data_IF_041245596830
#
_entry.id   IF_041245596830
#
_cell.length_a   1.000
_cell.length_b   1.000
_cell.length_c   1.000
_cell.angle_alpha   90.00
_cell.angle_beta   90.00
_cell.angle_gamma   90.00
#
_symmetry.space_group_name_H-M   'P 1'
#
loop_
_entity.id
_entity.type
_entity.pdbx_description
1 polymer ?
#
# COMPACT_ATOMS: atom_id res chain seq x y z
N UNK A 1 18.12 -38.57 25.42
CA UNK A 1 18.83 -37.58 25.04
C UNK A 1 18.48 -36.40 24.54
N UNK A 2 18.39 -35.04 25.03
CA UNK A 2 17.74 -34.19 24.73
C UNK A 2 17.54 -34.04 23.45
N UNK A 3 15.82 -33.53 23.99
CA UNK A 3 14.73 -32.67 22.53
C UNK A 3 15.35 -31.65 22.07
N UNK A 4 15.55 -30.94 21.01
CA UNK A 4 16.02 -29.83 20.08
C UNK A 4 14.89 -28.51 20.72
N UNK A 5 15.80 -27.27 20.67
CA UNK A 5 15.27 -26.06 20.73
C UNK A 5 15.76 -24.97 19.31
N UNK A 6 14.51 -25.67 18.23
CA UNK A 6 14.76 -24.25 17.45
C UNK A 6 14.10 -22.58 18.24
N UNK A 7 13.69 -22.73 19.52
CA UNK A 7 13.10 -21.59 20.05
C UNK A 7 14.12 -19.97 20.03
N UNK A 8 14.92 -19.56 19.08
CA UNK A 8 15.83 -18.86 19.28
C UNK A 8 15.50 -17.52 18.23
N UNK A 9 14.51 -17.89 17.07
CA UNK A 9 14.79 -16.97 16.15
C UNK A 9 13.67 -15.61 16.39
N UNK A 10 14.25 -14.45 16.45
CA UNK A 10 13.07 -13.96 16.87
C UNK A 10 12.24 -13.11 15.66
N UNK A 11 11.16 -13.29 15.69
CA UNK A 11 10.13 -13.46 14.19
C UNK A 11 10.10 -12.01 13.67
N UNK A 12 10.30 -11.97 12.48
CA UNK A 12 10.83 -10.52 11.75
C UNK A 12 9.61 -9.61 12.49
N UNK A 13 9.91 -8.17 12.84
CA UNK A 13 8.94 -7.30 12.63
C UNK A 13 7.68 -7.16 11.52
N UNK A 14 6.74 -7.34 12.54
CA UNK A 14 5.33 -7.11 10.82
C UNK A 14 5.87 -6.28 10.05
N UNK A 15 5.90 -6.61 9.11
CA UNK A 15 6.11 -5.65 7.53
C UNK A 15 5.57 -4.49 7.42
N UNK A 16 5.82 -3.28 7.27
CA UNK A 16 5.03 -2.20 7.49
C UNK A 16 4.36 -1.72 5.95
N UNK A 17 4.09 -2.98 5.46
CA UNK A 17 2.84 -3.16 3.71
C UNK A 17 1.83 -2.21 3.98
N UNK A 18 1.26 -2.45 5.64
CA UNK A 18 0.09 -2.31 5.83
C UNK A 18 -0.13 -0.80 6.94
N UNK A 19 0.88 -0.04 6.81
CA UNK A 19 0.47 1.59 7.11
C UNK A 19 -0.77 2.30 6.78
N UNK A 20 -0.81 2.32 5.46
CA UNK A 20 -2.34 2.95 5.68
C UNK A 20 -3.77 2.11 5.68
N UNK A 21 -3.66 0.81 5.98
CA UNK A 21 -5.03 0.00 6.17
C UNK A 21 -4.70 0.08 7.70
N UNK A 22 -3.71 0.14 8.49
CA UNK A 22 -4.19 0.04 9.81
C UNK A 22 -4.39 1.63 10.50
N UNK A 23 -3.58 2.75 9.56
CA UNK A 23 -3.80 4.02 10.07
C UNK A 23 -5.37 4.73 9.72
N UNK A 24 -5.75 4.89 8.35
CA UNK A 24 -6.71 5.02 7.99
C UNK A 24 -7.93 4.38 7.07
N UNK A 25 -7.78 3.07 7.79
CA UNK A 25 -8.80 1.99 7.64
C UNK A 25 -9.07 1.71 5.66
N UNK A 26 -8.12 2.35 4.78
CA UNK A 26 -8.34 2.46 3.61
C UNK A 26 -7.43 1.42 3.10
N UNK A 27 -7.82 0.30 1.49
CA UNK A 27 -7.07 -0.82 1.34
C UNK A 27 -5.83 0.42 0.17
N UNK A 28 -6.63 1.05 -0.37
CA UNK A 28 -5.98 1.57 -1.64
C UNK A 28 -6.20 3.59 -1.90
N UNK A 29 -5.13 3.93 -2.39
CA UNK A 29 -5.17 5.64 -2.22
C UNK A 29 -4.69 5.85 -3.79
N UNK A 30 -5.12 6.74 -4.61
CA UNK A 30 -4.62 7.26 -5.82
C UNK A 30 -3.58 7.91 -5.72
N UNK A 31 -2.47 7.62 -6.10
CA UNK A 31 -1.09 7.83 -5.98
C UNK A 31 -0.36 9.47 -6.25
N UNK A 32 0.27 10.12 -5.79
CA UNK A 32 0.75 11.72 -6.30
C UNK A 32 1.62 11.53 -5.92
N UNK A 33 2.12 13.19 -7.13
CA UNK A 33 3.73 13.34 -6.94
C UNK A 33 3.86 13.56 -4.96
N UNK A 34 5.26 13.02 -4.53
CA UNK A 34 5.56 13.24 -3.17
C UNK A 34 5.31 11.99 -2.27
N UNK A 35 4.55 11.11 -2.84
CA UNK A 35 4.29 9.80 -1.79
C UNK A 35 5.50 9.21 -1.87
N UNK A 36 5.54 8.45 -0.66
CA UNK A 36 6.88 7.32 -0.12
C UNK A 36 6.09 6.31 -0.62
N UNK A 37 6.92 5.74 -1.57
CA UNK A 37 6.36 4.00 -2.19
C UNK A 37 7.30 2.75 -1.98
N UNK A 38 7.37 2.02 -1.77
CA UNK A 38 8.01 0.80 -2.00
C UNK A 38 7.75 -0.56 -2.69
N UNK A 39 8.25 -0.66 -4.14
CA UNK A 39 8.19 -1.39 -4.86
C UNK A 39 8.01 -2.96 -4.33
N UNK A 40 6.47 -3.68 -5.10
CA UNK A 40 6.45 -5.16 -4.36
C UNK A 40 6.75 -6.24 -5.69
N UNK A 41 7.07 -5.73 -6.90
CA UNK A 41 6.65 -6.73 -7.74
C UNK A 41 7.93 -6.48 -9.08
N UNK A 42 8.60 -7.44 -9.71
CA UNK A 42 9.19 -7.07 -11.12
C UNK A 42 10.87 -6.77 -10.67
N UNK A 43 11.67 -6.39 -11.73
CA UNK A 43 12.94 -6.11 -11.10
C UNK A 43 13.70 -5.68 -9.81
N UNK A 44 12.86 -4.31 -9.60
CA UNK A 44 13.13 -3.30 -8.97
C UNK A 44 12.35 -3.38 -7.95
N UNK A 45 12.00 -5.02 -7.26
CA UNK A 45 11.62 -5.44 -6.10
C UNK A 45 12.51 -5.17 -4.93
N UNK A 46 12.94 -4.69 -3.65
CA UNK A 46 13.71 -4.65 -2.75
C UNK A 46 14.49 -3.35 -2.87
N UNK A 47 14.34 -2.66 -3.69
CA UNK A 47 14.88 -1.66 -3.41
C UNK A 47 13.75 -0.16 -2.39
N UNK A 48 14.93 0.44 -1.97
CA UNK A 48 14.64 0.82 -0.34
C UNK A 48 13.28 1.71 -0.82
N UNK A 49 12.37 2.50 -0.08
CA UNK A 49 11.20 3.52 -0.28
C UNK A 49 12.00 4.25 -1.19
N UNK A 50 11.18 4.94 -1.86
CA UNK A 50 11.46 6.18 -2.91
C UNK A 50 10.21 6.58 -2.76
N UNK A 51 10.89 8.35 -2.69
CA UNK A 51 9.53 9.23 -3.40
C UNK A 51 9.02 9.19 -5.00
N UNK A 52 8.02 9.61 -4.95
CA UNK A 52 7.10 9.35 -6.44
C UNK A 52 7.79 10.74 -6.86
N UNK A 53 8.51 10.93 -8.15
CA UNK A 53 8.88 12.02 -8.59
C UNK A 53 7.77 12.53 -9.26
N UNK A 54 7.36 11.89 -10.38
CA UNK A 54 5.87 12.16 -11.31
C UNK A 54 5.21 11.35 -12.03
N UNK A 55 3.67 11.52 -11.68
CA UNK A 55 3.17 10.49 -12.32
C UNK A 55 2.38 10.66 -13.50
N UNK A 56 2.97 10.03 -14.37
CA UNK A 56 2.72 10.15 -16.02
C UNK A 56 1.17 9.38 -16.34
N UNK A 57 0.17 9.77 -16.31
CA UNK A 57 -1.07 9.35 -16.21
C UNK A 57 -0.63 9.09 -17.79
N UNK A 58 -1.06 9.71 -19.10
CA UNK A 58 -0.76 9.08 -20.30
C UNK A 58 -0.27 7.83 -20.45
N UNK A 59 0.44 7.48 -19.84
CA UNK A 59 1.12 6.18 -19.96
C UNK A 59 0.69 5.03 -18.79
N UNK A 60 -0.14 5.69 -17.95
CA UNK A 60 -0.16 4.95 -16.60
C UNK A 60 1.24 4.21 -16.01
N UNK A 61 2.30 5.17 -15.50
CA UNK A 61 3.08 5.19 -15.30
C UNK A 61 3.52 5.90 -14.16
N UNK A 62 4.18 5.16 -13.16
CA UNK A 62 4.95 6.70 -11.90
C UNK A 62 6.68 6.73 -12.08
N UNK A 63 6.91 7.62 -11.91
CA UNK A 63 8.54 7.50 -11.99
C UNK A 63 8.54 8.15 -10.62
N UNK A 64 9.72 6.66 -9.85
CA UNK A 64 10.38 6.89 -8.87
C UNK A 64 12.16 7.30 -8.33
N UNK A 65 11.91 7.90 -7.78
CA UNK A 65 13.62 8.85 -7.64
C UNK A 65 14.31 7.75 -7.68
N UNK A 66 14.59 6.36 -6.72
CA UNK A 66 15.92 5.53 -6.77
C UNK A 66 15.50 4.82 -7.87
N UNK A 67 14.57 4.27 -8.58
CA UNK A 67 14.15 3.50 -9.81
C UNK A 67 14.73 3.94 -10.78
N UNK A 68 16.03 4.08 -11.47
CA UNK A 68 16.92 4.54 -12.54
C UNK A 68 17.30 3.48 -13.15
N UNK A 69 17.72 3.96 -14.52
CA UNK A 69 18.47 2.68 -15.69
C UNK A 69 19.53 3.83 -16.22
N UNK A 70 20.73 3.52 -16.03
CA UNK A 70 22.36 4.02 -16.70
C UNK A 70 22.50 3.73 -18.37
N UNK A 71 21.36 4.50 -19.39
CA UNK A 71 21.33 4.59 -20.68
C UNK A 71 23.52 4.22 -21.07
N UNK A 72 23.75 3.65 -22.46
CA UNK A 72 24.99 3.89 -22.93
C UNK A 72 26.22 5.08 -22.64
N UNK A 73 25.38 6.73 -22.95
CA UNK A 73 25.51 7.58 -22.79
C UNK A 73 25.83 8.00 -20.95
N UNK A 74 26.07 7.39 -20.26
CA UNK A 74 26.19 7.63 -18.49
C UNK A 74 25.05 8.73 -18.17
N UNK A 75 24.45 8.80 -19.01
CA UNK A 75 22.98 9.71 -18.50
C UNK A 75 21.95 8.31 -17.73
N UNK A 76 21.17 8.96 -16.52
CA UNK A 76 20.14 8.28 -16.09
C UNK A 76 18.97 8.21 -16.18
N UNK A 77 17.95 7.62 -16.45
CA UNK A 77 16.45 7.77 -16.79
C UNK A 77 15.60 6.61 -15.90
N UNK A 78 15.29 7.81 -15.31
CA UNK A 78 13.69 7.10 -15.00
C UNK A 78 12.61 5.89 -15.09
N UNK A 79 12.94 4.67 -14.53
CA UNK A 79 12.11 3.23 -15.48
C UNK A 79 10.96 3.38 -14.72
N UNK A 80 9.99 3.44 -15.60
CA UNK A 80 8.53 3.00 -15.76
C UNK A 80 7.88 2.60 -14.76
N UNK A 81 7.63 2.43 -13.47
CA UNK A 81 6.46 1.63 -12.50
C UNK A 81 5.11 1.60 -12.80
N UNK A 82 4.89 0.38 -13.09
CA UNK A 82 3.11 0.45 -12.76
C UNK A 82 2.46 0.68 -11.21
N UNK A 83 1.62 1.67 -11.11
CA UNK A 83 1.02 1.79 -9.63
C UNK A 83 0.65 0.88 -9.08
N UNK A 84 0.19 0.07 -9.98
CA UNK A 84 -0.54 -1.31 -8.80
C UNK A 84 0.63 -2.23 -8.39
N UNK A 85 2.06 -2.47 -8.74
CA UNK A 85 3.10 -3.11 -8.53
C UNK A 85 4.06 -2.50 -7.00
N UNK A 86 3.35 -1.38 -6.16
CA UNK A 86 3.80 -0.71 -5.63
C UNK A 86 2.94 -0.43 -4.47
N UNK A 87 3.56 -0.31 -3.07
CA UNK A 87 2.96 -0.09 -2.38
C UNK A 87 3.36 1.27 -1.53
N UNK A 88 2.10 2.06 -1.00
CA UNK A 88 2.62 3.27 -0.51
C UNK A 88 2.74 3.56 0.86
N UNK A 89 3.97 4.05 1.11
CA UNK A 89 4.63 3.50 2.93
C UNK A 89 4.15 4.95 3.25
N UNK A 90 4.34 6.08 2.95
CA UNK A 90 3.68 7.65 3.71
C UNK A 90 3.13 8.09 2.27
N UNK A 91 1.67 9.24 2.90
CA UNK A 91 0.48 9.60 1.85
C UNK A 91 1.32 10.97 2.12
N UNK A 92 1.38 11.98 1.39
CA UNK A 92 1.46 13.51 1.94
C UNK A 92 0.14 13.88 1.21
N UNK A 93 -0.22 14.10 2.93
CA UNK A 93 -1.69 15.18 3.31
C UNK A 93 -1.99 16.07 2.94
N UNK A 94 -3.02 16.53 1.63
CA UNK A 94 -3.81 17.32 1.49
C UNK A 94 -5.25 17.52 1.95
N UNK A 95 -5.54 18.77 1.97
CA UNK A 95 -7.34 18.85 2.51
C UNK A 95 -7.93 17.94 1.67
N UNK A 96 -7.68 17.89 0.48
CA UNK A 96 -8.98 17.13 -0.46
C UNK A 96 -8.10 15.68 0.13
N UNK A 97 -7.36 15.03 0.22
CA UNK A 97 -7.01 13.39 0.38
C UNK A 97 -7.69 13.43 1.63
N UNK A 98 -7.37 14.36 2.50
CA UNK A 98 -8.16 14.10 3.80
C UNK A 98 -9.99 14.07 3.81
N UNK A 99 -10.09 14.43 3.02
CA UNK A 99 -11.83 14.38 2.83
C UNK A 99 -11.94 12.81 1.98
N UNK A 100 -11.02 12.06 1.39
CA UNK A 100 -11.06 11.04 0.10
C UNK A 100 -10.88 10.18 1.54
N UNK A 101 -10.16 10.35 2.54
CA UNK A 101 -9.49 9.07 3.28
C UNK A 101 -11.28 9.02 4.12
N UNK A 102 -11.77 9.91 4.80
CA UNK A 102 -12.58 9.50 5.83
C UNK A 102 -13.87 9.18 5.13
N UNK A 103 -14.12 9.69 3.65
CA UNK A 103 -15.97 8.98 2.93
C UNK A 103 -15.18 7.74 2.46
N UNK A 104 -13.72 7.32 2.27
CA UNK A 104 -13.57 5.92 2.30
C UNK A 104 -13.69 4.88 3.19
N UNK A 105 -12.99 6.14 4.57
CA UNK A 105 -13.38 4.86 5.83
C UNK A 105 -14.59 4.49 6.11
N UNK A 106 -15.16 5.69 5.90
CA UNK A 106 -16.84 5.51 6.31
C UNK A 106 -17.33 4.53 5.65
N UNK A 107 -17.34 4.33 3.85
CA UNK A 107 -18.58 3.77 3.29
C UNK A 107 -17.57 1.90 3.66
N UNK A 108 -16.28 1.71 4.28
CA UNK A 108 -15.82 0.63 4.33
C UNK A 108 -16.57 0.07 5.79
N UNK A 109 -16.58 0.77 6.48
CA UNK A 109 -17.65 0.38 7.73
C UNK A 109 -19.08 0.30 7.88
N UNK A 110 -19.77 0.68 7.18
CA UNK A 110 -20.92 0.58 6.73
C UNK A 110 -21.15 -0.81 5.88
N UNK A 111 -19.83 -1.09 4.83
CA UNK A 111 -19.85 -1.88 4.31
C UNK A 111 -19.98 -3.72 5.04
N UNK A 112 -18.91 -3.05 6.06
CA UNK A 112 -18.45 -4.12 7.01
C UNK A 112 -19.49 -4.44 8.10
N UNK A 113 -20.95 -3.43 8.52
CA UNK A 113 -22.01 -3.61 9.09
C UNK A 113 -22.85 -4.39 8.28
N UNK A 114 -23.22 -3.84 7.26
CA UNK A 114 -23.95 -4.84 6.10
C UNK A 114 -24.04 -6.38 6.11
N UNK A 115 -22.85 -6.17 6.03
CA UNK A 115 -22.36 -8.24 6.13
C UNK A 115 -22.39 -9.01 7.20
N UNK A 116 -22.49 -8.28 8.27
CA UNK A 116 -22.83 -9.11 9.50
C UNK A 116 -24.19 -9.21 10.08
N UNK A 117 -25.08 -10.17 9.52
CA UNK A 117 -26.21 -10.46 10.26
C UNK A 117 -25.90 -10.71 11.53
N UNK A 118 -26.26 -10.04 12.52
CA UNK A 118 -26.47 -10.37 13.90
C UNK A 118 -27.13 -11.82 14.21
N UNK A 119 -27.33 -12.25 14.87
CA UNK A 119 -28.29 -13.75 15.11
C UNK A 119 -29.73 -13.05 15.40
N UNK A 120 -29.68 -12.33 16.15
CA UNK A 120 -31.26 -11.67 16.79
C UNK A 120 -31.80 -11.20 15.34
N UNK A 121 -31.12 -11.20 14.02
CA UNK A 121 -31.67 -10.69 12.69
C UNK A 121 -31.77 -12.18 11.75
N UNK A 122 -31.36 -13.23 12.03
CA UNK A 122 -31.58 -14.12 11.24
C UNK A 122 -32.83 -14.90 12.61
N UNK A 123 -32.56 -14.71 13.35
CA UNK A 123 -33.96 -15.72 14.61
C UNK A 123 -35.42 -14.75 13.50
N UNK A 124 -35.41 -13.55 13.86
CA UNK A 124 -36.48 -12.81 13.15
C UNK A 124 -36.60 -12.99 11.92
N UNK A 125 -36.11 -13.69 11.42
CA UNK A 125 -36.54 -14.47 9.62
C UNK A 125 -36.90 -16.48 9.67
N UNK A 126 -36.95 -16.51 10.89
CA UNK A 126 -36.61 -17.78 11.18
C UNK A 126 -38.37 -18.19 11.45
N UNK A 127 -38.82 -16.97 12.37
CA UNK A 127 -39.92 -17.23 12.89
C UNK A 127 -40.94 -16.41 11.85
#
# INVERSE_FOLDING_TARGET
>A
TATTPWATSPWPPPNNFFFILTKYNVRSMPIRKDDEVQVVRGHYKGQQIGKVVQVYRKKYVIYIERVQREKANGTTVHVGIHPSKVVITRLKLDKDRKKILERKAKSRQVGKEKGKYKEETIEKMQE
#
